data_IF_811391913622
#
_entry.id   IF_811391913622
#
_cell.length_a   1.000
_cell.length_b   1.000
_cell.length_c   1.000
_cell.angle_alpha   90.00
_cell.angle_beta   90.00
_cell.angle_gamma   90.00
#
_symmetry.space_group_name_H-M   'P 1'
#
loop_
_entity.id
_entity.type
_entity.pdbx_description
1 polymer ?
#
# COMPACT_ATOMS: atom_id res chain seq x y z
N UNK A 1 6.74 -19.34 33.43
CA UNK A 1 5.66 -18.13 32.73
C UNK A 1 6.66 -16.84 32.81
N UNK A 2 6.23 -16.91 31.14
CA UNK A 2 7.22 -16.53 30.68
C UNK A 2 6.93 -15.53 29.55
N UNK A 3 6.65 -14.25 29.57
CA UNK A 3 6.67 -13.01 29.05
C UNK A 3 6.54 -13.06 27.45
N UNK A 4 5.84 -13.09 26.37
CA UNK A 4 6.09 -13.13 24.70
C UNK A 4 6.26 -12.06 24.31
N UNK A 5 7.49 -11.37 24.48
CA UNK A 5 7.27 -10.00 23.87
C UNK A 5 7.17 -9.92 22.24
N UNK A 6 6.14 -9.14 22.05
CA UNK A 6 5.66 -9.13 20.83
C UNK A 6 6.56 -8.40 20.23
N UNK A 7 7.41 -8.95 18.89
CA UNK A 7 7.89 -8.00 18.24
C UNK A 7 7.53 -7.24 17.29
N UNK A 8 6.71 -5.75 17.38
CA UNK A 8 5.96 -4.66 16.57
C UNK A 8 7.58 -3.90 16.29
N UNK A 9 7.74 -4.98 15.00
CA UNK A 9 9.08 -4.03 14.38
C UNK A 9 8.67 -3.08 13.30
N UNK A 10 7.80 -2.28 13.78
CA UNK A 10 7.47 -0.81 12.51
C UNK A 10 7.73 -0.71 11.30
N UNK A 11 7.71 -0.28 11.08
CA UNK A 11 8.35 0.74 9.38
C UNK A 11 7.57 2.09 9.63
N UNK A 12 8.35 2.81 9.96
CA UNK A 12 8.01 4.03 10.76
C UNK A 12 7.04 5.25 9.55
N UNK A 13 7.98 5.71 8.50
CA UNK A 13 6.84 6.61 7.73
C UNK A 13 5.94 6.20 7.17
N UNK A 14 5.78 4.95 6.88
CA UNK A 14 5.07 4.25 6.14
C UNK A 14 3.33 3.70 6.68
N UNK A 15 3.88 3.61 8.35
CA UNK A 15 2.88 3.35 9.09
C UNK A 15 2.09 4.54 9.78
N UNK A 16 2.67 5.85 9.13
CA UNK A 16 2.00 6.87 9.80
C UNK A 16 0.82 7.26 8.82
N UNK A 17 0.49 7.43 7.37
CA UNK A 17 -0.31 7.75 7.34
C UNK A 17 -1.45 6.00 7.35
N UNK A 18 -0.89 5.30 7.05
CA UNK A 18 -2.03 4.21 7.96
C UNK A 18 -2.64 4.63 9.27
N UNK A 19 -1.64 4.49 10.10
CA UNK A 19 -2.32 4.88 11.54
C UNK A 19 -2.81 6.23 11.33
N UNK A 20 -2.40 6.93 10.71
CA UNK A 20 -3.13 8.12 10.76
C UNK A 20 -5.08 8.05 10.30
N UNK A 21 -5.06 7.42 8.99
CA UNK A 21 -6.20 7.09 9.06
C UNK A 21 -7.09 6.13 9.33
N UNK A 22 -6.24 5.00 10.17
CA UNK A 22 -7.26 4.70 10.99
C UNK A 22 -7.45 5.07 12.68
N UNK A 23 -6.91 5.61 13.19
CA UNK A 23 -6.88 6.80 14.37
C UNK A 23 -7.88 8.05 13.47
N UNK A 24 -8.41 8.24 12.44
CA UNK A 24 -9.49 9.85 11.83
C UNK A 24 -8.21 10.80 12.16
N UNK A 25 -6.56 10.75 12.14
CA UNK A 25 -5.99 11.98 12.23
C UNK A 25 -5.62 12.43 11.12
N UNK A 26 -6.15 11.89 9.59
CA UNK A 26 -5.51 12.43 8.37
C UNK A 26 -7.18 13.74 8.20
N UNK A 27 -6.64 14.96 7.88
CA UNK A 27 -7.18 15.96 7.74
C UNK A 27 -7.69 15.90 6.25
N UNK A 28 -8.84 15.96 6.13
CA UNK A 28 -9.80 15.77 4.79
C UNK A 28 -10.52 16.96 4.51
N UNK A 29 -11.02 17.19 3.31
CA UNK A 29 -12.04 18.61 2.70
C UNK A 29 -13.11 18.48 3.79
N UNK A 30 -14.09 18.05 4.05
CA UNK A 30 -15.07 17.57 4.88
C UNK A 30 -14.83 18.69 6.33
N UNK A 31 -13.72 18.28 6.41
CA UNK A 31 -12.97 19.24 8.00
C UNK A 31 -13.46 21.05 7.75
N UNK A 32 -13.64 21.09 6.30
CA UNK A 32 -13.69 22.91 6.43
C UNK A 32 -14.89 23.39 5.88
N UNK A 33 -15.95 22.30 6.37
CA UNK A 33 -17.24 22.89 5.84
C UNK A 33 -17.92 24.32 6.69
N UNK A 34 -17.13 24.43 7.95
CA UNK A 34 -17.55 25.87 8.03
C UNK A 34 -16.80 27.23 6.67
N UNK A 35 -15.76 26.73 6.28
CA UNK A 35 -15.65 27.75 5.36
C UNK A 35 -16.57 27.78 3.98
N UNK A 36 -17.70 26.77 3.87
CA UNK A 36 -18.37 26.66 2.66
C UNK A 36 -19.44 27.83 2.39
N UNK A 37 -19.67 28.58 2.89
CA UNK A 37 -20.32 29.93 3.18
C UNK A 37 -19.38 30.91 2.19
N UNK A 38 -17.72 31.07 2.49
CA UNK A 38 -17.17 31.84 1.87
C UNK A 38 -16.82 30.87 0.08
N UNK A 39 -16.47 29.75 0.54
CA UNK A 39 -15.83 28.99 -0.66
C UNK A 39 -16.62 27.74 -0.23
N UNK A 40 -17.95 27.51 -1.37
CA UNK A 40 -18.47 26.35 -1.71
C UNK A 40 -17.73 24.95 -2.03
N UNK A 41 -16.75 25.08 -3.03
CA UNK A 41 -15.70 24.23 -3.17
C UNK A 41 -15.01 23.71 -1.99
N UNK A 42 -14.48 24.38 -0.64
CA UNK A 42 -13.75 23.94 -0.02
C UNK A 42 -13.77 22.71 0.74
N UNK A 43 -15.43 21.63 0.80
CA UNK A 43 -15.36 20.53 0.97
C UNK A 43 -15.48 19.75 -0.32
N UNK A 44 -15.11 20.16 -1.55
CA UNK A 44 -15.24 19.29 -2.51
C UNK A 44 -13.64 18.38 -2.88
N UNK A 45 -13.75 17.09 -3.14
CA UNK A 45 -12.96 16.11 -3.43
C UNK A 45 -11.63 17.19 -4.04
N UNK A 46 -10.26 16.95 -4.16
CA UNK A 46 -9.02 17.62 -4.68
C UNK A 46 -8.83 17.51 -5.92
N UNK A 47 -9.46 16.42 -6.32
CA UNK A 47 -9.30 15.72 -7.74
C UNK A 47 -10.19 16.42 -8.60
N UNK A 48 -11.37 17.22 -8.17
CA UNK A 48 -12.35 17.51 -9.08
C UNK A 48 -13.40 16.73 -9.48
N UNK A 49 -13.90 15.84 -8.59
CA UNK A 49 -14.83 15.39 -9.29
C UNK A 49 -16.38 15.74 -8.86
N UNK A 50 -16.14 16.92 -7.79
CA UNK A 50 -17.48 17.45 -7.00
C UNK A 50 -18.23 16.97 -6.00
N UNK A 51 -17.86 15.60 -5.74
CA UNK A 51 -18.20 15.02 -4.06
C UNK A 51 -17.75 15.58 -2.94
N UNK A 52 -18.21 15.68 -2.16
CA UNK A 52 -17.81 16.18 -0.44
C UNK A 52 -16.84 14.67 -0.25
N UNK A 53 -16.04 15.82 -0.01
CA UNK A 53 -14.21 14.65 0.73
C UNK A 53 -14.48 14.27 1.74
N UNK A 54 -14.92 12.51 2.10
CA UNK A 54 -14.83 12.21 3.13
C UNK A 54 -13.23 11.49 3.04
N UNK A 55 -13.01 10.81 4.01
CA UNK A 55 -11.83 9.88 3.81
C UNK A 55 -12.49 8.68 3.03
N UNK A 56 -13.49 7.94 3.18
CA UNK A 56 -13.84 7.19 2.74
C UNK A 56 -13.95 7.65 0.55
N UNK A 57 -14.02 8.23 0.30
CA UNK A 57 -14.11 9.29 -0.81
C UNK A 57 -12.18 9.47 -1.36
N UNK A 58 -11.94 10.20 -0.52
CA UNK A 58 -10.36 10.60 -0.64
C UNK A 58 -9.25 9.45 -0.83
N UNK A 59 -9.64 8.02 -0.25
CA UNK A 59 -8.48 6.81 0.29
C UNK A 59 -9.15 6.07 -0.69
N UNK A 60 -10.84 5.91 -1.24
CA UNK A 60 -11.15 4.46 -1.40
C UNK A 60 -11.89 4.71 -3.15
N UNK A 61 -12.97 5.56 -2.93
CA UNK A 61 -13.83 5.81 -3.40
C UNK A 61 -13.67 6.70 -4.95
N UNK A 62 -13.16 7.80 -4.69
CA UNK A 62 -13.10 9.22 -5.61
C UNK A 62 -12.37 8.17 -7.20
N UNK A 63 -12.90 8.59 -8.34
CA UNK A 63 -12.82 8.19 -9.69
C UNK A 63 -11.24 7.48 -9.85
N UNK A 64 -10.53 8.47 -9.50
CA UNK A 64 -8.90 8.49 -9.40
C UNK A 64 -8.05 7.30 -8.74
N UNK A 65 -8.76 7.19 -7.19
CA UNK A 65 -8.37 6.21 -6.57
C UNK A 65 -8.91 5.10 -6.98
N UNK A 66 -10.04 4.66 -6.80
CA UNK A 66 -10.75 3.25 -7.19
C UNK A 66 -10.34 2.10 -7.62
N UNK A 67 -9.64 2.55 -9.00
CA UNK A 67 -8.82 1.76 -10.40
C UNK A 67 -7.90 1.23 -9.37
N UNK A 68 -6.92 2.07 -8.51
CA UNK A 68 -5.64 1.29 -7.74
C UNK A 68 -5.91 0.32 -6.96
N UNK A 69 -7.08 0.24 -5.99
CA UNK A 69 -7.46 -0.60 -5.29
C UNK A 69 -8.20 -2.03 -6.40
N UNK A 70 -8.94 -1.51 -7.41
CA UNK A 70 -9.41 -2.66 -8.19
C UNK A 70 -8.04 -3.48 -8.89
N UNK A 71 -6.92 -2.43 -9.44
CA UNK A 71 -6.02 -3.28 -10.36
C UNK A 71 -4.80 -3.78 -8.91
N UNK A 72 -5.27 -3.95 -7.67
CA UNK A 72 -4.69 -4.71 -6.04
C UNK A 72 -5.51 -6.22 -5.93
N UNK A 73 -6.68 -5.64 -6.05
CA UNK A 73 -7.56 -6.30 -5.77
C UNK A 73 -7.76 -8.09 -7.21
N UNK A 74 -7.54 -7.33 -8.05
CA UNK A 74 -7.26 -8.30 -9.30
C UNK A 74 -6.49 -9.25 -9.46
N UNK A 75 -4.76 -8.88 -9.15
CA UNK A 75 -3.68 -9.87 -8.70
C UNK A 75 -4.27 -10.18 -7.71
N UNK A 76 -4.80 -10.37 -6.35
CA UNK A 76 -5.03 -11.27 -5.43
C UNK A 76 -6.51 -11.85 -5.37
N UNK A 77 -7.27 -11.26 -6.50
CA UNK A 77 -8.49 -12.85 -6.60
C UNK A 77 -7.92 -14.40 -6.20
N UNK A 78 -6.92 -14.79 -6.44
CA UNK A 78 -6.78 -15.82 -6.25
C UNK A 78 -6.94 -16.31 -4.60
N UNK A 79 -6.44 -15.40 -4.21
CA UNK A 79 -6.51 -15.81 -2.35
C UNK A 79 -8.03 -15.05 -1.80
N UNK A 80 -8.88 -14.68 -2.67
CA UNK A 80 -10.03 -13.83 -2.30
C UNK A 80 -9.79 -12.60 -1.15
N UNK A 81 -8.23 -12.18 -1.11
CA UNK A 81 -8.36 -11.28 -0.14
C UNK A 81 -9.23 -9.81 -0.85
N UNK A 82 -9.88 -9.10 0.04
CA UNK A 82 -10.63 -7.85 -0.37
C UNK A 82 -9.85 -6.64 0.00
N UNK A 83 -10.28 -5.56 -1.27
CA UNK A 83 -9.61 -4.24 -0.75
C UNK A 83 -10.74 -3.48 -0.87
N UNK A 84 -12.01 -3.61 -0.15
CA UNK A 84 -13.17 -3.02 0.42
C UNK A 84 -13.02 -2.17 1.37
N UNK A 85 -13.31 -1.02 1.31
CA UNK A 85 -13.49 0.09 2.20
C UNK A 85 -13.35 -0.59 3.49
N UNK A 86 -14.32 -1.56 4.12
CA UNK A 86 -14.22 -2.17 5.39
C UNK A 86 -13.12 -2.81 5.72
N UNK A 87 -12.57 -3.44 5.06
CA UNK A 87 -11.34 -4.38 5.10
C UNK A 87 -10.11 -3.26 5.22
N UNK A 88 -10.12 -2.45 4.59
CA UNK A 88 -8.62 -1.25 4.75
C UNK A 88 -9.20 -0.22 6.04
N UNK A 89 -10.00 -0.01 6.57
CA UNK A 89 -10.28 0.86 7.85
C UNK A 89 -10.25 -0.66 9.08
N UNK A 90 -10.43 -1.54 8.90
CA UNK A 90 -10.77 -2.36 9.67
C UNK A 90 -10.19 -3.53 9.73
N UNK A 91 -8.59 -3.79 10.10
CA UNK A 91 -7.65 -4.46 9.97
C UNK A 91 -7.97 -5.90 10.83
N UNK A 92 -8.95 -6.05 11.66
CA UNK A 92 -9.37 -7.59 11.80
C UNK A 92 -10.49 -8.24 10.86
N UNK A 93 -11.08 -7.10 10.25
CA UNK A 93 -11.75 -8.13 9.00
C UNK A 93 -10.95 -8.69 7.28
N UNK A 94 -9.76 -8.87 7.81
CA UNK A 94 -8.97 -9.36 6.98
C UNK A 94 -9.43 -11.27 6.99
N UNK A 95 -9.59 -11.32 5.40
CA UNK A 95 -10.21 -12.94 5.39
C UNK A 95 -9.63 -13.31 4.32
N UNK A 96 -8.93 -14.29 3.98
CA UNK A 96 -8.78 -15.02 3.10
C UNK A 96 -9.39 -16.46 2.26
N UNK A 97 -9.72 -16.74 1.62
CA UNK A 97 -10.10 -18.00 0.61
C UNK A 97 -9.39 -19.29 1.11
N UNK A 98 -10.10 -20.45 0.91
CA UNK A 98 -9.30 -22.00 0.79
C UNK A 98 -8.05 -21.61 0.62
N UNK A 99 -7.67 -21.09 -0.54
CA UNK A 99 -6.33 -21.12 -1.06
C UNK A 99 -5.32 -20.30 -0.71
N UNK A 100 -5.56 -19.27 0.82
CA UNK A 100 -5.03 -18.79 0.99
C UNK A 100 -4.90 -19.26 2.65
N UNK A 101 -5.87 -19.75 3.27
CA UNK A 101 -6.08 -20.22 4.71
C UNK A 101 -4.61 -20.93 5.28
N UNK A 102 -3.38 -21.68 4.65
CA UNK A 102 -2.44 -22.07 5.24
C UNK A 102 -1.42 -20.61 5.31
N UNK A 103 -1.89 -19.89 4.68
CA UNK A 103 -0.82 -18.63 3.88
C UNK A 103 -1.49 -17.36 4.97
N UNK A 104 -2.17 -17.46 5.69
CA UNK A 104 -3.13 -16.26 6.03
C UNK A 104 -1.85 -15.43 6.65
N UNK A 105 -1.20 -15.54 7.45
CA UNK A 105 -0.44 -14.56 8.42
C UNK A 105 0.35 -13.69 7.13
N UNK A 106 1.39 -14.75 6.63
CA UNK A 106 1.71 -13.91 5.45
C UNK A 106 0.92 -13.43 4.25
N UNK A 107 0.18 -13.68 3.80
CA UNK A 107 -0.79 -12.95 3.58
C UNK A 107 -1.52 -11.93 3.96
N UNK A 108 -2.05 -11.94 5.25
CA UNK A 108 -2.33 -10.21 6.35
C UNK A 108 -0.62 -9.15 6.20
N UNK A 109 0.08 -9.79 6.56
CA UNK A 109 1.47 -9.27 6.63
C UNK A 109 1.97 -8.66 5.18
N UNK A 110 1.88 -9.09 3.90
CA UNK A 110 2.05 -8.64 2.62
C UNK A 110 0.64 -7.55 2.43
N UNK A 111 -0.27 -8.06 2.49
CA UNK A 111 -1.59 -7.16 2.52
C UNK A 111 -1.23 -5.85 3.28
N UNK A 112 -1.06 -5.85 4.51
CA UNK A 112 -0.87 -4.21 5.81
C UNK A 112 0.11 -3.65 4.74
N UNK A 113 1.29 -4.23 4.43
CA UNK A 113 2.16 -3.40 4.32
C UNK A 113 1.76 -2.91 2.36
N UNK A 114 1.16 -3.80 2.11
CA UNK A 114 0.90 -2.74 0.62
C UNK A 114 -0.59 -1.65 0.86
N UNK A 115 -1.44 -1.94 1.59
CA UNK A 115 -2.65 -1.06 2.03
C UNK A 115 -1.90 -0.05 2.67
N UNK A 116 -0.87 -0.04 3.36
CA UNK A 116 -0.05 0.99 4.18
C UNK A 116 0.34 1.48 3.27
N UNK A 117 1.66 1.46 2.22
CA UNK A 117 1.93 2.03 0.61
C UNK A 117 1.38 2.63 0.49
N UNK A 118 0.43 1.83 -0.11
CA UNK A 118 -1.13 2.87 -0.86
C UNK A 118 -1.33 3.85 -0.35
N UNK A 119 -1.93 3.65 0.65
CA UNK A 119 -2.65 4.90 1.74
C UNK A 119 -1.19 6.10 1.87
N UNK A 120 -0.55 5.43 2.00
CA UNK A 120 0.84 6.65 2.02
C UNK A 120 0.83 7.67 0.73
N UNK A 121 1.02 7.14 -0.34
CA UNK A 121 0.91 7.01 -1.93
C UNK A 121 -0.09 8.09 -1.85
N UNK A 122 -1.42 7.55 -1.81
CA UNK A 122 -2.61 8.78 -2.23
C UNK A 122 -2.48 9.76 -0.66
N UNK A 123 -2.41 9.78 0.01
CA UNK A 123 -2.03 11.19 1.34
C UNK A 123 -1.37 11.86 0.68
N UNK A 124 -0.21 11.60 0.29
CA UNK A 124 1.35 12.93 -0.23
C UNK A 124 0.71 13.04 -1.72
N UNK A 125 -0.19 12.44 -2.57
CA UNK A 125 -0.65 13.05 -3.52
C UNK A 125 -1.45 13.90 -3.73
N UNK A 126 -2.85 13.75 -2.36
CA UNK A 126 -3.78 14.52 -2.09
C UNK A 126 -2.80 15.95 -1.45
N UNK A 127 -2.13 15.67 -0.88
CA UNK A 127 -1.38 16.69 -0.25
C UNK A 127 -0.74 18.11 -1.21
N UNK A 128 0.19 17.32 -2.51
CA UNK A 128 0.54 17.77 -3.06
C UNK A 128 -0.69 18.62 -4.12
N UNK A 129 -1.62 18.27 -4.59
CA UNK A 129 -2.65 18.29 -5.42
C UNK A 129 -3.56 19.58 -4.77
N UNK A 130 -3.37 19.56 -3.25
CA UNK A 130 -4.33 20.03 -2.76
C UNK A 130 -3.67 21.13 -2.08
N UNK A 131 -2.51 21.50 -1.49
CA UNK A 131 -1.44 22.63 -1.23
C UNK A 131 -0.19 23.04 -2.02
N UNK A 132 0.33 22.13 -3.06
CA UNK A 132 1.87 22.58 -3.77
C UNK A 132 0.74 22.80 -5.66
N UNK A 133 -0.22 22.91 -5.38
CA UNK A 133 -0.95 23.20 -7.17
C UNK A 133 -0.24 22.18 -8.07
N UNK A 134 -0.17 20.98 -7.49
CA UNK A 134 0.12 19.92 -8.42
C UNK A 134 -0.52 19.63 -9.18
N UNK A 135 -0.65 19.44 -10.60
CA UNK A 135 -1.50 17.99 -11.31
C UNK A 135 -1.67 16.80 -10.95
N UNK A 136 -2.32 16.13 -10.67
CA UNK A 136 -3.40 14.69 -10.37
C UNK A 136 -2.49 13.82 -11.28
N UNK A 137 -1.74 12.67 -10.42
CA UNK A 137 -0.66 11.77 -11.02
C UNK A 137 -1.80 11.09 -12.44
N UNK A 138 -0.88 11.18 -13.61
CA UNK A 138 -1.89 9.99 -14.66
C UNK A 138 -2.16 8.91 -14.10
N UNK A 139 -2.98 8.21 -14.49
CA UNK A 139 -3.78 6.62 -14.17
C UNK A 139 -2.71 5.61 -13.78
N UNK A 140 -1.79 5.20 -14.98
CA UNK A 140 -0.71 4.26 -14.70
C UNK A 140 0.22 4.53 -13.57
N UNK A 141 0.70 5.62 -13.69
CA UNK A 141 1.85 6.74 -12.48
C UNK A 141 1.27 5.79 -10.95
N UNK A 142 -0.34 6.07 -11.31
CA UNK A 142 -0.94 5.26 -10.13
C UNK A 142 -0.57 4.09 -9.36
N UNK A 143 -0.83 3.20 -10.38
CA UNK A 143 -0.55 1.24 -10.89
C UNK A 143 0.43 1.06 -10.30
N UNK A 144 1.59 2.05 -11.07
CA UNK A 144 3.37 1.79 -11.01
C UNK A 144 3.76 2.22 -9.80
N UNK A 145 3.12 3.14 -9.32
CA UNK A 145 4.03 3.95 -7.62
C UNK A 145 3.58 3.12 -6.75
N UNK A 146 2.21 2.79 -6.62
CA UNK A 146 1.66 2.06 -5.54
C UNK A 146 2.06 0.55 -5.81
N UNK A 147 2.51 0.36 -6.61
CA UNK A 147 3.52 -1.34 -6.76
C UNK A 147 4.86 -0.89 -6.17
N UNK A 148 5.38 -0.37 -6.79
CA UNK A 148 7.33 -0.20 -6.24
C UNK A 148 7.11 0.17 -4.68
N UNK A 149 5.73 1.35 -4.31
CA UNK A 149 5.88 1.70 -3.00
C UNK A 149 5.55 0.51 -1.71
N UNK A 150 5.11 -0.69 -2.50
CA UNK A 150 4.39 -1.50 -2.54
C UNK A 150 5.53 -2.50 -2.21
N UNK A 151 6.60 -2.87 -3.18
CA UNK A 151 8.09 -3.82 -3.04
C UNK A 151 8.95 -3.31 -2.03
N UNK A 152 9.03 -1.82 -2.31
CA UNK A 152 10.23 -0.79 -1.44
C UNK A 152 9.87 -1.47 -0.09
N UNK A 153 8.74 -1.35 0.56
CA UNK A 153 7.91 -1.98 2.17
C UNK A 153 7.88 -3.66 2.09
N UNK A 154 8.13 -4.22 0.84
CA UNK A 154 8.24 -5.71 1.36
C UNK A 154 9.83 -6.07 1.10
N UNK A 155 10.35 -5.89 0.95
CA UNK A 155 11.83 -6.21 0.64
C UNK A 155 12.79 -5.31 1.86
N UNK A 156 12.06 -4.27 2.46
CA UNK A 156 12.29 -4.09 3.93
C UNK A 156 12.19 -5.00 4.96
N UNK A 157 10.49 -5.24 4.98
CA UNK A 157 10.28 -6.10 5.85
C UNK A 157 10.87 -7.72 5.84
N UNK A 158 11.16 -8.01 4.24
CA UNK A 158 12.09 -9.33 3.95
C UNK A 158 13.63 -9.68 5.03
N UNK A 159 14.02 -7.91 4.43
CA UNK A 159 15.91 -8.01 5.42
C UNK A 159 15.91 -7.81 7.01
N UNK A 160 14.43 -7.37 7.76
CA UNK A 160 14.68 -7.37 8.66
C UNK A 160 14.01 -8.71 9.67
N UNK A 161 13.02 -9.74 9.16
CA UNK A 161 13.12 -11.04 9.05
C UNK A 161 13.87 -12.05 9.65
N UNK A 162 13.92 -12.96 10.39
CA UNK A 162 15.21 -14.14 10.74
C UNK A 162 14.38 -14.81 9.56
N UNK A 163 15.86 -15.34 8.68
CA UNK A 163 15.69 -16.15 7.90
C UNK A 163 15.35 -17.59 7.56
N UNK A 164 14.88 -18.35 9.05
CA UNK A 164 14.12 -19.37 9.46
C UNK A 164 12.97 -19.02 9.79
N UNK A 165 12.41 -17.63 9.67
CA UNK A 165 10.93 -17.27 10.04
C UNK A 165 10.08 -17.92 9.25
N UNK A 166 9.17 -18.91 9.68
CA UNK A 166 8.30 -19.46 8.57
C UNK A 166 7.36 -18.68 7.83
N UNK A 167 6.82 -17.46 8.49
CA UNK A 167 5.96 -15.90 7.76
C UNK A 167 6.48 -16.03 6.52
N UNK A 168 8.01 -15.32 7.22
CA UNK A 168 8.88 -15.17 5.60
C UNK A 168 9.14 -15.93 4.77
N UNK A 169 9.30 -17.44 4.81
CA UNK A 169 9.28 -18.19 4.28
C UNK A 169 7.90 -17.86 2.90
N UNK A 170 7.15 -18.22 4.08
CA UNK A 170 5.07 -18.12 3.11
C UNK A 170 5.23 -16.69 2.53
N UNK A 171 5.68 -15.76 2.80
CA UNK A 171 5.57 -14.31 2.24
C UNK A 171 6.18 -14.39 0.27
N UNK A 172 7.22 -15.31 0.97
CA UNK A 172 7.87 -15.39 -0.58
C UNK A 172 7.25 -16.65 -1.67
N UNK A 173 6.56 -17.35 -0.93
CA UNK A 173 5.86 -18.47 -1.88
C UNK A 173 4.50 -17.60 -2.62
N UNK A 174 3.91 -16.86 -1.37
CA UNK A 174 2.60 -15.63 -1.89
C UNK A 174 3.37 -15.15 -2.64
N UNK A 175 4.46 -14.02 -2.93
CA UNK A 175 5.07 -13.12 -3.65
C UNK A 175 5.36 -13.73 -4.90
N UNK A 176 5.33 -15.07 -4.91
CA UNK A 176 6.10 -16.21 -6.07
C UNK A 176 4.59 -16.52 -7.28
N UNK A 177 3.77 -16.39 -6.47
CA UNK A 177 2.39 -16.79 -7.07
C UNK A 177 1.41 -15.42 -7.53
N UNK A 178 2.07 -14.56 -7.00
CA UNK A 178 1.16 -13.13 -7.14
C UNK A 178 2.02 -12.47 -8.22
N UNK A 179 3.22 -12.88 -8.30
CA UNK A 179 4.16 -12.16 -9.51
C UNK A 179 3.62 -12.72 -10.80
N UNK A 180 2.82 -13.65 -10.88
CA UNK A 180 2.34 -14.12 -12.27
C UNK A 180 0.76 -14.08 -12.50
N UNK A 181 0.20 -13.32 -11.27
CA UNK A 181 -0.92 -13.01 -11.68
C UNK A 181 -1.20 -11.54 -12.60
N UNK A 182 -1.91 -11.42 -13.21
CA UNK A 182 -3.19 -9.82 -14.25
C UNK A 182 -1.93 -8.89 -14.11
N UNK A 183 -2.12 -7.62 -13.55
CA UNK A 183 -1.10 -6.51 -14.75
C UNK A 183 -0.25 -6.77 -13.69
N UNK A 184 0.46 -7.23 -12.35
CA UNK A 184 1.49 -7.60 -11.02
C UNK A 184 2.82 -8.38 -12.69
N UNK A 185 2.55 -9.33 -13.32
CA UNK A 185 3.35 -9.63 -13.94
C UNK A 185 4.31 -8.61 -14.82
N UNK A 186 3.11 -7.88 -15.78
CA UNK A 186 3.80 -6.99 -16.61
C UNK A 186 4.84 -5.90 -15.86
N UNK A 187 4.32 -5.57 -14.78
CA UNK A 187 5.38 -4.51 -13.30
C UNK A 187 6.20 -5.06 -13.10
N UNK A 188 6.43 -6.94 -12.93
CA UNK A 188 7.58 -7.26 -12.64
C UNK A 188 8.48 -7.85 -13.77
N UNK A 189 8.27 -7.90 -14.57
CA UNK A 189 8.94 -7.52 -16.18
C UNK A 189 9.37 -5.97 -16.11
N UNK A 190 8.85 -4.94 -16.18
CA UNK A 190 9.30 -3.39 -16.15
C UNK A 190 10.08 -3.32 -15.25
N UNK A 191 9.97 -3.99 -13.98
CA UNK A 191 11.15 -3.36 -12.30
C UNK A 191 11.54 -5.39 -11.91
N UNK A 192 12.78 -5.96 -12.78
CA UNK A 192 12.47 -7.32 -12.28
C UNK A 192 13.50 -6.74 -11.17
N UNK A 193 14.22 -6.11 -10.70
CA UNK A 193 14.94 -5.74 -9.23
C UNK A 193 14.35 -5.43 -8.23
N UNK A 194 13.09 -5.09 -8.23
CA UNK A 194 12.23 -4.62 -7.39
C UNK A 194 12.04 -5.32 -6.35
N UNK A 195 12.37 -6.53 -5.88
CA UNK A 195 12.61 -7.29 -5.39
C UNK A 195 13.98 -8.39 -4.93
N UNK A 196 14.78 -7.36 -5.35
CA UNK A 196 16.11 -7.89 -5.22
C UNK A 196 16.66 -7.80 -3.53
N UNK A 197 16.72 -8.98 -2.69
CA UNK A 197 17.36 -9.03 -1.22
C UNK A 197 18.69 -8.21 -1.14
N UNK A 198 19.42 -8.64 -1.76
CA UNK A 198 21.14 -8.35 -1.79
C UNK A 198 21.59 -7.27 -2.25
N UNK A 199 22.32 -6.86 -1.82
CA UNK A 199 23.08 -5.36 -2.97
C UNK A 199 23.45 -6.08 -4.31
N UNK A 200 23.41 -5.93 -4.99
CA UNK A 200 24.09 -6.34 -6.14
C UNK A 200 25.20 -6.29 -6.09
N UNK A 201 26.33 -6.99 -6.01
CA UNK A 201 27.66 -6.88 -5.18
C UNK A 201 28.33 -6.19 -6.45
N UNK A 202 28.43 -5.06 -6.46
CA UNK A 202 29.57 -4.64 -7.51
C UNK A 202 30.53 -5.58 -8.40
N UNK A 203 30.32 -5.96 -9.42
CA UNK A 203 31.44 -7.01 -10.23
C UNK A 203 32.82 -6.08 -10.05
N UNK A 204 33.70 -6.26 -9.73
CA UNK A 204 35.11 -6.38 -9.68
C UNK A 204 36.17 -4.59 -9.62
N UNK A 205 36.50 -5.02 -8.74
CA UNK A 205 38.05 -4.05 -8.28
C UNK A 205 38.99 -5.14 -7.81
N UNK A 206 39.32 -5.81 -8.24
CA UNK A 206 41.01 -7.23 -8.23
C UNK A 206 41.35 -6.13 -9.43
N UNK A 207 42.63 -5.36 -8.62
CA UNK A 207 44.12 -4.69 -9.72
C UNK A 207 43.81 -3.86 -9.05
N UNK A 208 44.87 -3.52 -8.48
CA UNK A 208 46.44 -2.83 -8.82
C UNK A 208 47.40 -3.24 -7.41
N UNK A 209 47.98 -3.74 -7.80
CA UNK A 209 49.24 -4.21 -6.89
C UNK A 209 50.45 -3.26 -7.07
#
# INVERSE_FOLDING_TARGET
>A
MSGGSDGHVGCPHRCTAMCGLLFHMLPVNCRFAYLQVERPDAICCTYGCVQVETQRHAFHECATISPVWTFHQDAWSRFGVSFSWLAISDLDRFSVNANGDRLKDALKTLWTLLTAATLHLIWTQHNLVQYEDAGALPPRAWTELSFLGWMASVRRWLRLQDPDCPVRSSALDVLATLRVQGGYRALWTKYPNSLLLAPTAAVDRSHRH
#
